data_IF_873401635241
#
_entry.id   IF_873401635241
#
_cell.length_a   1.000
_cell.length_b   1.000
_cell.length_c   1.000
_cell.angle_alpha   90.00
_cell.angle_beta   90.00
_cell.angle_gamma   90.00
#
_symmetry.space_group_name_H-M   'P 1'
#
loop_
_entity.id
_entity.type
_entity.pdbx_description
1 polymer ?
#
# COMPACT_ATOMS: atom_id res chain seq x y z
N UNK A 1 -10.00 -4.34 42.44
CA UNK A 1 -10.67 -3.33 41.81
C UNK A 1 -8.88 -2.92 41.11
N UNK A 2 -8.25 -2.25 41.50
CA UNK A 2 -6.24 -1.73 41.15
C UNK A 2 -6.36 -3.00 40.54
N UNK A 3 -5.94 -4.19 41.06
CA UNK A 3 -5.12 -5.00 39.91
C UNK A 3 -6.10 -5.66 38.61
N UNK A 4 -7.73 -5.52 38.76
CA UNK A 4 -8.51 -5.85 37.52
C UNK A 4 -8.21 -4.86 36.39
N UNK A 5 -8.09 -3.70 36.71
CA UNK A 5 -7.74 -2.46 35.82
C UNK A 5 -6.40 -2.67 35.33
N UNK A 6 -5.41 -2.65 36.31
CA UNK A 6 -3.66 -2.99 35.72
C UNK A 6 -3.95 -4.55 34.40
N UNK A 7 -4.74 -5.59 34.86
CA UNK A 7 -4.59 -6.37 33.85
C UNK A 7 -5.54 -6.19 32.32
N UNK A 8 -6.30 -5.55 32.74
CA UNK A 8 -7.47 -5.33 31.46
C UNK A 8 -6.13 -4.24 30.60
N UNK A 9 -5.43 -3.14 31.05
CA UNK A 9 -4.46 -2.43 30.39
C UNK A 9 -3.90 -3.26 29.31
N UNK A 10 -3.32 -3.98 30.00
CA UNK A 10 -2.12 -5.16 29.47
C UNK A 10 -2.56 -5.96 28.42
N UNK A 11 -3.86 -6.50 28.23
CA UNK A 11 -4.35 -6.95 27.52
C UNK A 11 -4.76 -5.90 26.45
N UNK A 12 -5.23 -4.74 26.29
CA UNK A 12 -5.15 -4.20 25.56
C UNK A 12 -4.03 -3.16 24.15
N UNK A 13 -3.35 -3.67 25.06
CA UNK A 13 -1.99 -2.90 24.64
C UNK A 13 -0.86 -4.15 24.11
N UNK A 14 -0.98 -5.41 24.13
CA UNK A 14 0.23 -6.31 24.71
C UNK A 14 0.14 -6.44 22.79
N UNK A 15 -0.56 -6.06 21.76
CA UNK A 15 -0.09 -6.65 20.67
C UNK A 15 0.97 -5.77 19.49
N UNK A 16 1.44 -4.59 19.98
CA UNK A 16 2.44 -4.46 19.67
C UNK A 16 4.28 -4.72 19.45
N UNK A 17 4.02 -6.08 19.97
CA UNK A 17 5.08 -7.14 19.65
C UNK A 17 5.30 -7.57 18.12
N UNK A 18 5.31 -6.52 17.28
CA UNK A 18 5.31 -7.12 15.86
C UNK A 18 7.06 -7.68 16.18
N UNK A 19 7.18 -8.87 16.03
CA UNK A 19 8.47 -9.32 15.71
C UNK A 19 8.85 -8.80 14.14
N UNK A 20 10.25 -8.41 14.29
CA UNK A 20 10.89 -7.67 13.28
C UNK A 20 10.71 -8.94 11.81
N UNK A 21 10.31 -8.94 10.67
CA UNK A 21 10.86 -10.08 9.62
C UNK A 21 12.03 -9.45 9.00
N UNK A 22 12.49 -10.75 9.13
CA UNK A 22 13.87 -10.75 8.64
C UNK A 22 13.55 -10.24 7.00
N UNK A 23 14.93 -10.27 6.31
CA UNK A 23 14.32 -9.31 4.81
C UNK A 23 14.20 -10.61 4.36
N UNK A 24 14.79 -12.43 3.95
CA UNK A 24 14.34 -13.25 3.60
C UNK A 24 12.68 -14.07 3.58
N UNK A 25 11.68 -13.52 4.94
CA UNK A 25 10.67 -13.94 5.36
C UNK A 25 9.37 -13.58 4.66
N UNK A 26 9.78 -11.93 3.77
CA UNK A 26 9.59 -11.26 2.87
C UNK A 26 8.99 -12.12 1.59
N UNK A 27 9.96 -12.82 1.05
CA UNK A 27 9.75 -13.58 0.26
C UNK A 27 8.59 -14.32 -0.24
N UNK A 28 7.75 -14.74 0.85
CA UNK A 28 6.88 -15.61 0.63
C UNK A 28 5.30 -14.35 -0.05
N UNK A 29 5.45 -13.12 0.41
CA UNK A 29 4.45 -11.84 0.19
C UNK A 29 4.77 -11.26 -0.96
N UNK A 30 5.53 -11.72 -1.80
CA UNK A 30 6.70 -11.05 -2.96
C UNK A 30 6.22 -11.74 -4.20
N UNK A 31 5.21 -12.99 -4.56
CA UNK A 31 5.17 -13.60 -5.64
C UNK A 31 4.52 -12.72 -6.54
N UNK A 32 5.44 -13.32 -8.06
CA UNK A 32 5.12 -12.78 -9.31
C UNK A 32 3.44 -12.11 -9.70
N UNK A 33 2.91 -12.81 -9.03
CA UNK A 33 1.17 -13.17 -9.25
C UNK A 33 0.99 -11.68 -9.00
N UNK A 34 1.64 -11.19 -7.79
CA UNK A 34 0.96 -10.43 -7.00
C UNK A 34 1.49 -8.91 -7.64
N UNK A 35 2.41 -8.83 -8.62
CA UNK A 35 3.33 -7.72 -8.92
C UNK A 35 1.88 -7.02 -9.41
N UNK A 36 1.99 -5.47 -9.29
CA UNK A 36 0.99 -4.49 -10.38
C UNK A 36 0.70 -5.04 -11.66
N UNK A 37 -0.41 -5.36 -12.63
CA UNK A 37 -0.07 -5.59 -13.81
C UNK A 37 0.56 -6.77 -14.44
N UNK A 38 0.85 -7.69 -13.50
CA UNK A 38 1.48 -8.89 -13.54
C UNK A 38 1.63 -9.09 -14.95
N UNK A 39 2.51 -8.57 -15.90
CA UNK A 39 2.91 -8.85 -17.58
C UNK A 39 1.61 -8.47 -18.35
N UNK A 40 0.53 -8.27 -17.62
CA UNK A 40 -1.06 -7.67 -18.73
C UNK A 40 -0.59 -6.71 -18.93
N UNK A 41 -0.29 -6.02 -19.98
CA UNK A 41 -0.46 -4.96 -20.75
C UNK A 41 -1.47 -3.59 -20.42
N UNK A 42 -2.69 -4.45 -20.74
CA UNK A 42 -4.34 -4.18 -20.62
C UNK A 42 -4.29 -3.74 -19.45
N UNK A 43 -4.14 -4.61 -18.36
CA UNK A 43 -4.43 -3.84 -16.95
C UNK A 43 -3.87 -2.71 -16.48
N UNK A 44 -2.30 -2.99 -16.80
CA UNK A 44 -1.66 -1.54 -16.98
C UNK A 44 -2.18 -0.45 -17.62
N UNK A 45 -3.28 -0.35 -18.62
CA UNK A 45 -3.82 0.61 -19.36
C UNK A 45 -4.69 1.17 -18.43
N UNK A 46 -5.58 0.27 -18.10
CA UNK A 46 -6.45 0.29 -17.66
C UNK A 46 -6.34 1.19 -16.08
N UNK A 47 -5.53 1.05 -15.31
CA UNK A 47 -4.90 0.97 -13.98
C UNK A 47 -4.87 2.71 -14.02
N UNK A 48 -3.93 2.66 -15.04
CA UNK A 48 -3.50 4.39 -15.82
C UNK A 48 -4.51 4.84 -15.83
N UNK A 49 -5.26 4.57 -16.44
CA UNK A 49 -6.65 5.64 -17.43
C UNK A 49 -7.93 5.53 -15.49
N UNK A 50 -7.70 4.87 -14.48
CA UNK A 50 -8.19 5.28 -13.77
C UNK A 50 -7.52 6.34 -12.31
N UNK A 51 -5.81 5.55 -12.52
CA UNK A 51 -5.11 6.91 -11.99
C UNK A 51 -4.85 7.90 -12.25
N UNK A 52 -4.55 8.47 -13.33
CA UNK A 52 -5.22 9.83 -13.91
C UNK A 52 -6.27 10.59 -14.22
N UNK A 53 -7.56 9.87 -14.02
CA UNK A 53 -8.93 10.13 -13.75
C UNK A 53 -9.52 10.70 -12.42
N UNK A 54 -8.43 9.97 -11.70
CA UNK A 54 -8.77 10.16 -10.17
C UNK A 54 -7.76 10.94 -9.04
N UNK A 55 -6.57 11.15 -10.15
CA UNK A 55 -5.39 11.08 -9.01
C UNK A 55 -4.53 11.78 -9.85
N UNK A 56 -4.48 11.86 -10.99
CA UNK A 56 -3.83 12.71 -11.81
C UNK A 56 -3.11 14.36 -11.38
N UNK A 57 -3.47 14.69 -10.29
CA UNK A 57 -3.14 16.39 -10.30
C UNK A 57 -1.76 16.01 -9.43
N UNK A 58 -0.83 14.99 -9.76
CA UNK A 58 0.71 14.69 -9.01
C UNK A 58 1.38 14.58 -10.32
N UNK A 59 0.92 14.27 -11.80
CA UNK A 59 1.56 13.63 -12.84
C UNK A 59 1.69 12.46 -13.56
N UNK A 60 1.54 11.88 -14.13
CA UNK A 60 2.12 10.49 -14.52
C UNK A 60 2.49 10.34 -15.83
N UNK A 61 3.06 8.95 -15.64
CA UNK A 61 3.50 8.31 -17.13
C UNK A 61 3.77 8.79 -18.47
N UNK A 62 3.79 10.00 -18.80
CA UNK A 62 4.56 10.76 -20.24
C UNK A 62 3.49 11.61 -20.91
N UNK A 63 2.74 12.76 -20.19
CA UNK A 63 2.57 13.96 -20.82
C UNK A 63 2.78 14.80 -20.65
N UNK A 64 4.03 15.73 -20.56
CA UNK A 64 3.83 17.16 -20.17
C UNK A 64 3.15 17.74 -21.01
N UNK A 65 2.50 18.84 -20.39
CA UNK A 65 2.23 20.13 -20.34
C UNK A 65 0.08 20.29 -21.01
N UNK A 66 -0.16 21.16 -19.82
CA UNK A 66 -1.33 21.72 -19.96
C UNK A 66 -2.91 21.77 -19.54
N UNK A 67 -2.93 22.42 -18.25
CA UNK A 67 -3.58 23.66 -18.24
C UNK A 67 -4.68 23.21 -16.25
N UNK A 68 -4.16 23.82 -15.61
CA UNK A 68 -5.01 23.85 -14.21
C UNK A 68 -5.08 22.85 -13.51
N UNK A 69 -4.57 21.87 -13.78
CA UNK A 69 -4.57 20.34 -12.75
C UNK A 69 -3.28 19.72 -12.52
N UNK A 70 -2.26 20.96 -12.51
CA UNK A 70 -1.09 20.15 -11.84
C UNK A 70 -0.43 18.83 -12.14
N UNK A 71 -0.20 18.78 -13.78
CA UNK A 71 0.97 18.54 -14.29
C UNK A 71 0.63 19.88 -15.68
#
# INVERSE_FOLDING_TARGET
MKATLVMLSVLLFGGCSIKDVQPWEKETLAKDTMKNAAGNTLMTKFENHIYFSKEGSKGGGGVAGGGCGCN
#
